data_IF_337859709969
#
_entry.id   IF_337859709969
#
_cell.length_a   1.000
_cell.length_b   1.000
_cell.length_c   1.000
_cell.angle_alpha   90.00
_cell.angle_beta   90.00
_cell.angle_gamma   90.00
#
_symmetry.space_group_name_H-M   'P 1'
#
loop_
_entity.id
_entity.type
_entity.pdbx_description
1 polymer ?
#
# COMPACT_ATOMS: atom_id res chain seq x y z
N UNK A 1 20.50 0.93 -20.95
CA UNK A 1 19.67 -0.03 -20.07
C UNK A 1 18.61 1.05 -19.01
N UNK A 2 18.95 2.14 -18.53
CA UNK A 2 17.97 2.68 -17.43
C UNK A 2 16.30 2.98 -18.52
N UNK A 3 17.02 3.51 -20.26
CA UNK A 3 15.68 3.89 -20.84
C UNK A 3 14.24 2.63 -20.78
N UNK A 4 15.09 1.20 -20.82
CA UNK A 4 13.96 0.36 -20.91
C UNK A 4 13.29 -0.13 -19.79
N UNK A 5 14.15 0.62 -18.23
CA UNK A 5 13.30 0.36 -17.12
C UNK A 5 12.22 1.71 -17.18
N UNK A 6 12.32 2.81 -17.41
CA UNK A 6 11.59 3.67 -17.36
C UNK A 6 10.12 3.46 -18.12
N UNK A 7 10.39 2.66 -19.44
CA UNK A 7 9.31 2.45 -20.16
C UNK A 7 8.60 1.13 -19.52
N UNK A 8 8.83 0.32 -18.68
CA UNK A 8 7.71 -0.25 -18.19
C UNK A 8 7.39 -0.41 -16.77
N UNK A 9 7.83 0.82 -16.17
CA UNK A 9 7.56 1.51 -15.24
C UNK A 9 5.41 1.35 -14.88
N UNK A 10 5.27 0.73 -13.89
CA UNK A 10 3.78 0.29 -13.45
C UNK A 10 3.24 1.47 -12.66
N UNK A 11 2.32 2.22 -13.61
CA UNK A 11 1.84 3.04 -12.96
C UNK A 11 0.77 3.53 -12.43
N UNK A 12 0.55 3.07 -10.80
CA UNK A 12 -0.65 2.98 -10.16
C UNK A 12 -1.07 4.62 -9.51
N UNK A 13 -2.15 4.89 -10.00
CA UNK A 13 -3.05 6.43 -9.23
C UNK A 13 -3.43 6.13 -7.84
N UNK A 14 -3.30 7.17 -7.03
CA UNK A 14 -4.25 6.90 -5.57
C UNK A 14 -4.85 7.62 -6.01
N UNK A 15 -5.75 6.70 -5.25
CA UNK A 15 -7.52 6.89 -5.12
C UNK A 15 -7.65 8.11 -4.88
N UNK A 16 -9.43 8.72 -5.00
CA UNK A 16 -9.43 10.34 -4.81
C UNK A 16 -9.71 10.49 -2.86
N UNK A 17 -10.13 9.08 -2.36
CA UNK A 17 -10.48 8.86 -1.44
C UNK A 17 -9.24 9.05 -0.15
N UNK A 18 -8.12 8.06 -0.71
CA UNK A 18 -6.61 8.52 -0.51
C UNK A 18 -5.89 9.98 -0.34
N UNK A 19 -6.33 10.37 -1.50
CA UNK A 19 -6.03 12.04 -1.72
C UNK A 19 -6.74 12.82 -0.57
N UNK A 20 -8.20 12.67 -0.58
CA UNK A 20 -8.64 13.55 0.32
C UNK A 20 -8.50 13.14 1.66
N UNK A 21 -8.42 11.43 2.13
CA UNK A 21 -8.06 11.30 3.71
C UNK A 21 -6.49 12.06 3.99
N UNK A 22 -5.72 11.75 2.85
CA UNK A 22 -4.25 12.15 3.25
C UNK A 22 -4.18 13.55 3.16
N UNK A 23 -4.66 14.40 2.81
CA UNK A 23 -4.53 15.46 2.91
C UNK A 23 -5.27 15.91 4.22
N UNK A 24 -5.96 15.66 4.96
CA UNK A 24 -7.13 15.54 5.91
C UNK A 24 -5.93 15.21 7.19
N UNK A 25 -5.31 14.24 6.87
CA UNK A 25 -4.24 13.92 7.98
C UNK A 25 -3.09 14.32 7.69
N UNK A 26 -2.73 15.09 7.12
CA UNK A 26 -1.71 16.37 6.74
C UNK A 26 -2.45 17.72 7.47
N UNK A 27 -3.68 18.22 7.36
CA UNK A 27 -3.70 19.47 8.12
C UNK A 27 -4.15 19.07 9.55
N UNK A 28 -4.18 17.46 9.79
CA UNK A 28 -4.28 17.52 11.21
C UNK A 28 -2.95 17.37 11.85
N UNK A 29 -1.79 16.49 11.10
CA UNK A 29 -0.88 16.47 11.77
C UNK A 29 -0.42 17.81 12.04
N UNK A 30 -0.37 18.98 10.98
CA UNK A 30 0.41 20.43 10.90
C UNK A 30 -0.15 20.71 12.44
N UNK A 31 -1.50 20.91 12.59
CA UNK A 31 -2.22 21.35 13.99
C UNK A 31 -1.76 20.82 15.14
N UNK A 32 -1.76 19.65 15.13
CA UNK A 32 -1.19 18.87 16.13
C UNK A 32 0.28 19.39 16.53
N UNK A 33 0.90 19.65 15.63
CA UNK A 33 2.73 20.19 16.04
C UNK A 33 2.63 21.46 16.21
N UNK A 34 1.32 22.25 15.54
CA UNK A 34 1.61 23.78 16.10
C UNK A 34 1.42 23.76 17.65
N UNK A 35 0.17 23.07 17.75
CA UNK A 35 0.06 22.88 19.54
C UNK A 35 0.79 22.35 20.14
N UNK A 36 1.85 21.09 19.92
CA UNK A 36 2.73 20.75 20.82
C UNK A 36 3.66 22.32 20.29
N UNK A 37 4.26 22.94 19.78
CA UNK A 37 5.23 23.67 19.76
C UNK A 37 4.76 25.17 20.53
N UNK A 38 3.49 25.46 20.64
CA UNK A 38 3.39 26.26 21.66
C UNK A 38 2.87 26.06 22.67
N UNK A 39 3.01 24.99 22.94
CA UNK A 39 2.91 24.26 24.59
C UNK A 39 4.04 24.09 25.33
N UNK A 40 4.58 24.46 26.75
CA UNK A 40 5.84 24.68 27.62
C UNK A 40 5.75 22.84 27.85
N UNK A 41 4.51 22.35 28.18
CA UNK A 41 5.24 20.95 27.81
C UNK A 41 4.91 20.38 26.92
N UNK A 42 4.71 20.38 25.88
CA UNK A 42 4.87 20.42 24.58
C UNK A 42 6.12 20.06 24.02
N UNK A 43 7.17 21.48 24.25
CA UNK A 43 8.38 21.04 24.35
C UNK A 43 9.22 20.36 24.66
N UNK A 44 9.20 20.31 26.25
CA UNK A 44 9.57 19.20 26.93
C UNK A 44 9.40 17.76 26.26
N UNK A 45 8.14 17.44 26.25
CA UNK A 45 7.87 16.36 25.64
C UNK A 45 8.74 16.16 24.35
N UNK A 46 8.23 16.65 23.36
CA UNK A 46 8.97 17.30 22.27
C UNK A 46 10.75 16.49 21.97
N UNK A 47 11.17 17.07 23.23
CA UNK A 47 12.73 16.87 23.09
C UNK A 47 13.19 15.30 24.08
N UNK A 48 12.12 15.08 24.87
CA UNK A 48 12.13 13.60 25.65
C UNK A 48 11.57 12.58 24.50
N UNK A 49 10.62 12.41 23.59
CA UNK A 49 10.47 11.77 22.46
C UNK A 49 11.33 11.55 21.67
N UNK A 50 11.52 12.75 21.02
CA UNK A 50 12.63 12.77 19.99
C UNK A 50 13.84 12.13 20.49
N UNK A 51 14.57 12.13 22.10
CA UNK A 51 15.42 11.65 22.14
C UNK A 51 15.24 9.75 22.08
N UNK A 52 14.11 9.57 22.94
CA UNK A 52 13.70 8.13 23.22
C UNK A 52 13.35 7.26 21.50
N UNK A 53 13.16 8.22 20.88
CA UNK A 53 12.80 7.85 19.70
C UNK A 53 14.13 7.81 18.28
N UNK A 54 15.07 8.51 18.93
CA UNK A 54 16.00 8.44 18.41
C UNK A 54 17.26 7.17 18.80
N UNK A 55 16.98 7.08 19.78
CA UNK A 55 17.77 5.89 20.49
C UNK A 55 17.53 4.55 20.32
N UNK A 56 15.66 4.28 20.08
CA UNK A 56 15.18 3.50 19.40
C UNK A 56 15.04 3.06 17.88
N UNK A 57 15.62 3.77 17.36
CA UNK A 57 15.73 3.78 15.53
C UNK A 57 16.88 3.22 15.38
N UNK A 58 18.12 3.99 15.91
CA UNK A 58 19.32 3.86 15.91
C UNK A 58 19.44 2.02 16.44
N UNK A 59 18.98 1.79 17.67
CA UNK A 59 18.69 0.24 18.14
C UNK A 59 18.05 -1.11 16.89
N UNK A 60 16.88 -0.14 16.39
CA UNK A 60 16.52 -1.05 15.39
C UNK A 60 17.11 -1.02 13.79
N UNK A 61 17.56 0.18 13.26
CA UNK A 61 18.91 0.35 12.16
C UNK A 61 19.88 -0.74 12.40
N UNK A 62 20.87 -0.63 13.72
CA UNK A 62 21.19 -1.53 13.86
C UNK A 62 21.17 -3.34 13.69
N UNK A 63 19.46 -3.19 14.36
CA UNK A 63 19.18 -4.97 14.33
C UNK A 63 18.84 -5.10 13.17
N UNK A 64 18.23 -4.41 11.77
CA UNK A 64 18.12 -4.56 10.66
C UNK A 64 19.25 -5.04 10.31
N UNK A 65 20.00 -4.18 9.96
CA UNK A 65 21.35 -4.17 9.22
C UNK A 65 22.29 -5.44 9.76
N UNK A 66 22.13 -6.09 10.85
CA UNK A 66 22.60 -7.61 11.07
C UNK A 66 21.34 -8.77 10.44
N UNK A 67 20.09 -8.41 10.00
CA UNK A 67 19.22 -9.59 9.58
C UNK A 67 18.57 -8.99 8.36
N UNK A 68 18.94 -9.53 6.70
CA UNK A 68 18.43 -9.41 5.92
C UNK A 68 17.02 -9.94 5.34
N UNK A 69 16.91 -11.23 6.15
CA UNK A 69 15.91 -12.48 6.51
C UNK A 69 15.47 -12.20 7.72
N UNK A 70 13.67 -12.37 8.26
CA UNK A 70 13.44 -12.23 9.01
C UNK A 70 12.17 -13.67 9.09
N UNK A 71 12.25 -14.60 9.81
CA UNK A 71 11.21 -15.33 10.47
C UNK A 71 10.60 -14.68 11.55
N UNK A 72 9.44 -14.92 11.13
CA UNK A 72 8.75 -14.08 12.48
C UNK A 72 7.34 -15.24 12.76
N UNK A 73 7.91 -16.88 13.35
CA UNK A 73 6.65 -17.11 14.25
C UNK A 73 5.29 -17.52 13.55
N UNK A 74 5.10 -17.36 12.63
CA UNK A 74 4.03 -17.42 11.95
C UNK A 74 2.86 -15.84 11.74
N UNK A 75 3.44 -14.70 11.55
CA UNK A 75 2.72 -13.79 11.56
C UNK A 75 3.05 -13.56 9.44
N UNK A 76 2.44 -13.64 8.86
CA UNK A 76 2.89 -13.44 7.52
C UNK A 76 2.86 -11.49 6.76
N UNK A 77 3.72 -11.28 7.38
CA UNK A 77 3.69 -9.95 7.38
C UNK A 77 4.72 -9.68 6.06
N UNK A 78 5.14 -8.17 5.55
CA UNK A 78 6.26 -7.50 5.11
C UNK A 78 6.69 -6.51 5.72
N UNK A 79 7.64 -5.88 6.35
CA UNK A 79 7.66 -4.52 6.57
C UNK A 79 8.79 -3.43 5.95
N UNK A 80 7.92 -2.78 5.16
CA UNK A 80 8.31 -1.29 4.74
C UNK A 80 8.46 -0.42 5.47
N UNK A 81 10.25 -0.07 5.45
CA UNK A 81 10.47 1.28 6.63
C UNK A 81 11.28 2.28 5.44
N UNK A 82 11.28 3.56 5.70
CA UNK A 82 11.83 4.28 4.81
C UNK A 82 13.11 4.58 6.29
N UNK A 83 14.36 5.03 5.49
CA UNK A 83 15.11 5.99 6.34
C UNK A 83 15.79 7.22 5.71
N UNK A 84 15.59 8.36 6.39
CA UNK A 84 16.51 9.17 5.11
C UNK A 84 17.55 9.07 4.36
N UNK A 85 16.85 9.01 3.03
CA UNK A 85 18.22 8.65 2.30
C UNK A 85 17.99 6.99 1.65
N UNK A 86 17.14 6.10 2.73
CA UNK A 86 17.46 4.46 2.39
C UNK A 86 16.02 4.33 2.32
N UNK A 87 15.71 2.87 1.77
CA UNK A 87 14.73 2.36 1.48
C UNK A 87 14.63 0.76 2.10
N UNK A 88 13.84 0.17 2.86
CA UNK A 88 14.10 -0.65 3.14
C UNK A 88 12.86 -1.55 2.85
N UNK A 89 12.90 -2.99 2.73
CA UNK A 89 11.52 -3.56 2.55
C UNK A 89 12.33 -5.06 3.41
N UNK A 90 11.56 -5.63 4.67
CA UNK A 90 11.95 -6.79 5.01
C UNK A 90 11.01 -7.63 4.59
N UNK A 91 11.37 -8.52 3.94
CA UNK A 91 10.38 -9.37 3.78
C UNK A 91 10.66 -11.19 4.42
N UNK A 92 9.43 -11.14 4.97
CA UNK A 92 9.09 -12.14 5.54
C UNK A 92 9.39 -13.86 4.76
N UNK A 93 10.11 -14.61 5.45
CA UNK A 93 10.03 -16.34 5.12
C UNK A 93 9.11 -16.44 4.66
N UNK A 94 8.29 -16.55 5.79
CA UNK A 94 7.19 -17.43 5.98
C UNK A 94 5.98 -16.50 4.79
N UNK A 95 5.92 -15.36 4.06
CA UNK A 95 5.21 -15.14 2.81
C UNK A 95 5.42 -15.89 1.45
N UNK A 96 6.65 -15.79 1.49
CA UNK A 96 7.74 -16.77 0.99
C UNK A 96 7.34 -17.96 0.56
N UNK A 97 7.54 -18.60 1.62
CA UNK A 97 7.03 -20.07 1.82
C UNK A 97 5.66 -20.41 1.91
N UNK A 98 5.11 -19.27 2.38
CA UNK A 98 2.77 -19.34 2.03
C UNK A 98 2.60 -19.36 0.52
N UNK A 99 3.47 -18.86 -0.29
CA UNK A 99 3.14 -18.80 -1.75
C UNK A 99 3.93 -19.83 -2.47
N UNK A 100 4.72 -20.10 -2.13
CA UNK A 100 5.61 -21.44 -2.77
C UNK A 100 5.68 -21.48 -3.99
N UNK A 101 5.81 -22.24 -5.13
CA UNK A 101 5.55 -21.87 -6.23
C UNK A 101 4.39 -21.26 -7.13
N UNK A 102 3.84 -20.62 -6.50
CA UNK A 102 2.74 -19.63 -6.94
C UNK A 102 3.33 -17.90 -7.11
N UNK A 103 3.65 -17.98 -8.30
CA UNK A 103 4.58 -16.96 -8.42
C UNK A 103 3.81 -15.49 -8.95
N UNK A 104 2.19 -15.36 -9.09
CA UNK A 104 1.74 -14.71 -9.60
C UNK A 104 1.18 -14.46 -8.07
N UNK A 105 1.03 -14.81 -7.09
CA UNK A 105 0.75 -14.54 -5.44
C UNK A 105 1.74 -13.60 -5.12
N UNK A 106 2.94 -14.53 -5.07
CA UNK A 106 4.29 -13.71 -4.34
C UNK A 106 4.09 -12.92 -5.25
N UNK A 107 4.21 -12.33 -6.29
CA UNK A 107 4.52 -11.09 -7.39
C UNK A 107 3.88 -10.22 -6.63
N UNK A 108 2.34 -10.66 -6.55
CA UNK A 108 1.63 -9.61 -5.85
C UNK A 108 1.67 -9.49 -4.20
N UNK A 109 2.10 -9.87 -3.32
CA UNK A 109 3.01 -10.26 -1.84
C UNK A 109 4.03 -9.23 -2.03
N UNK A 110 4.88 -9.27 -2.54
CA UNK A 110 6.09 -8.00 -3.14
C UNK A 110 5.67 -7.22 -3.33
N UNK A 111 4.65 -7.15 -4.73
CA UNK A 111 4.18 -5.44 -5.46
C UNK A 111 3.83 -4.69 -4.45
N UNK A 112 2.44 -5.54 -3.37
CA UNK A 112 1.47 -4.06 -2.47
C UNK A 112 2.86 -3.72 -1.66
N UNK A 113 3.80 -4.55 -1.42
CA UNK A 113 4.58 -3.51 -0.16
C UNK A 113 5.62 -2.83 -0.60
N UNK A 114 5.95 -2.84 -2.04
CA UNK A 114 6.83 -2.01 -2.69
C UNK A 114 5.98 -0.78 -2.67
N UNK A 115 4.35 -1.24 -3.29
CA UNK A 115 3.76 -0.11 -3.33
C UNK A 115 3.73 0.97 -2.11
N UNK A 116 3.46 0.57 -1.20
CA UNK A 116 3.56 1.42 0.13
C UNK A 116 4.76 2.01 0.20
N UNK A 117 5.89 1.64 -0.46
CA UNK A 117 7.44 2.66 -0.68
C UNK A 117 6.71 3.49 -1.82
N UNK A 118 6.42 3.08 -2.69
CA UNK A 118 6.51 3.92 -4.25
C UNK A 118 5.56 4.86 -4.16
N UNK A 119 4.37 4.80 -3.73
CA UNK A 119 3.33 6.01 -3.21
C UNK A 119 3.40 6.39 -1.89
N UNK A 120 4.98 6.34 -1.24
CA UNK A 120 5.34 7.41 -0.55
C UNK A 120 4.36 7.46 0.71
N UNK A 121 3.72 6.15 1.34
CA UNK A 121 2.57 6.15 2.71
C UNK A 121 3.97 5.91 3.75
N UNK A 122 5.08 6.08 3.58
CA UNK A 122 5.61 5.66 4.72
C UNK A 122 6.86 6.94 5.02
N UNK A 123 6.94 7.79 3.58
CA UNK A 123 8.10 9.21 3.50
C UNK A 123 7.84 10.19 4.49
N UNK A 124 6.18 10.58 4.81
CA UNK A 124 5.60 11.26 5.54
C UNK A 124 5.67 10.54 7.45
N UNK A 125 5.03 9.43 7.21
CA UNK A 125 4.90 8.57 8.77
C UNK A 125 4.93 9.11 9.90
N UNK A 126 6.33 9.69 10.17
CA UNK A 126 6.62 9.96 11.68
C UNK A 126 6.17 11.09 11.62
N UNK A 127 5.90 12.32 10.59
CA UNK A 127 5.56 13.93 10.41
C UNK A 127 3.93 13.71 10.48
N UNK A 128 3.16 12.39 10.33
CA UNK A 128 1.98 11.87 9.78
C UNK A 128 1.81 11.26 11.31
N UNK A 129 2.28 10.82 11.86
CA UNK A 129 1.76 10.05 12.88
C UNK A 129 0.55 10.69 13.94
N UNK A 130 0.58 11.69 14.70
CA UNK A 130 -0.02 12.24 15.03
C UNK A 130 -1.65 12.47 14.36
N UNK A 131 -1.36 12.82 13.05
CA UNK A 131 -3.05 12.67 12.41
C UNK A 131 -3.88 11.46 12.45
N UNK A 132 -2.21 10.32 12.11
CA UNK A 132 -3.00 8.72 11.41
C UNK A 132 -3.35 8.43 13.28
N UNK A 133 -2.97 9.25 14.63
CA UNK A 133 -3.42 8.51 15.75
C UNK A 133 -4.53 9.14 15.75
N UNK A 134 -5.50 9.99 15.39
CA UNK A 134 -7.13 9.48 15.18
C UNK A 134 -7.83 8.55 14.92
N UNK A 135 -8.28 7.78 15.63
CA UNK A 135 -8.64 6.23 15.06
C UNK A 135 -9.79 6.46 13.97
N UNK A 136 -10.24 7.03 14.02
CA UNK A 136 -11.78 6.97 12.84
C UNK A 136 -10.81 7.74 11.44
N UNK A 137 -9.73 8.50 11.44
CA UNK A 137 -8.81 9.38 10.43
C UNK A 137 -7.71 8.33 9.77
N UNK A 138 -7.13 7.79 10.96
CA UNK A 138 -6.01 6.80 10.44
C UNK A 138 -6.39 5.58 9.93
N UNK A 139 -7.82 5.00 10.51
CA UNK A 139 -8.10 3.74 10.05
C UNK A 139 -8.62 3.96 8.92
N UNK A 140 -9.52 5.06 8.64
CA UNK A 140 -10.01 5.28 7.10
C UNK A 140 -8.59 5.80 6.30
N UNK A 141 -7.72 6.64 6.86
CA UNK A 141 -6.40 6.45 5.83
C UNK A 141 -5.91 5.31 5.31
N UNK A 142 -5.86 4.41 6.55
CA UNK A 142 -4.97 2.93 6.45
C UNK A 142 -5.79 2.06 5.54
N UNK A 143 -7.04 2.25 5.14
CA UNK A 143 -7.59 1.41 4.51
C UNK A 143 -7.68 1.79 2.95
N UNK A 144 -7.45 3.59 3.31
CA UNK A 144 -7.34 3.81 1.66
C UNK A 144 -6.01 3.45 0.95
N UNK A 145 -5.12 2.96 1.77
CA UNK A 145 -3.77 2.85 1.42
C UNK A 145 -4.15 1.47 0.60
N UNK A 146 -4.41 0.66 1.76
CA UNK A 146 -4.22 -0.96 1.37
C UNK A 146 -5.20 -0.91 -0.18
N UNK A 147 -5.80 -0.27 -0.53
CA UNK A 147 -6.76 0.15 -1.80
C UNK A 147 -5.78 0.20 -3.37
N UNK A 148 -4.55 0.89 -2.75
CA UNK A 148 -3.84 1.66 -3.60
C UNK A 148 -2.69 0.29 -3.64
N UNK A 149 -2.29 0.45 -2.99
CA UNK A 149 -1.01 -1.56 -2.86
C UNK A 149 -1.56 -2.44 -3.22
N UNK A 150 -3.22 -3.13 -3.19
CA UNK A 150 -3.56 -4.08 -4.02
C UNK A 150 -3.63 -3.82 -5.47
N UNK A 151 -3.71 -2.33 -6.21
CA UNK A 151 -3.23 -2.27 -7.22
C UNK A 151 -2.22 -2.24 -7.88
N UNK A 152 -0.91 -1.77 -7.54
CA UNK A 152 0.09 -1.96 -7.01
C UNK A 152 0.55 -4.04 -7.06
N UNK A 153 -0.07 -4.51 -6.57
CA UNK A 153 0.13 -5.79 -6.44
C UNK A 153 -0.39 -6.73 -7.87
N UNK A 154 -1.98 -6.69 -7.90
CA UNK A 154 -2.22 -6.77 -9.52
C UNK A 154 -1.57 -6.61 -10.70
N UNK A 155 -1.28 -5.29 -10.49
CA UNK A 155 -0.38 -4.95 -11.82
C UNK A 155 0.97 -5.01 -12.00
N UNK A 156 1.81 -5.57 -10.78
CA UNK A 156 2.85 -6.46 -11.19
C UNK A 156 2.98 -7.62 -11.63
N UNK A 157 1.58 -8.64 -10.80
CA UNK A 157 1.61 -10.00 -11.24
C UNK A 157 1.49 -10.26 -12.59
N UNK A 158 1.87 -11.37 -13.45
CA UNK A 158 2.02 -11.85 -14.69
C UNK A 158 0.03 -12.54 -15.07
N UNK A 159 -0.67 -13.01 -13.80
CA UNK A 159 -1.63 -13.33 -14.04
C UNK A 159 -2.45 -12.74 -13.28
N UNK A 160 -3.56 -11.49 -13.56
CA UNK A 160 -4.25 -10.81 -12.06
C UNK A 160 -5.29 -11.82 -11.27
N UNK A 161 -5.95 -12.85 -11.96
CA UNK A 161 -6.79 -13.19 -11.33
C UNK A 161 -5.93 -14.46 -10.50
N UNK A 162 -4.98 -14.85 -10.78
CA UNK A 162 -3.81 -15.66 -9.69
C UNK A 162 -3.49 -15.21 -8.63
N UNK A 163 -2.56 -13.64 -8.81
CA UNK A 163 -2.67 -12.38 -7.78
C UNK A 163 -3.40 -12.68 -6.75
N UNK A 164 -5.06 -12.82 -7.07
CA UNK A 164 -5.78 -12.73 -5.73
C UNK A 164 -5.40 -13.65 -5.17
N UNK A 165 -4.67 -14.99 -5.55
CA UNK A 165 -4.38 -15.95 -4.48
C UNK A 165 -3.20 -15.27 -3.83
N UNK A 166 -2.75 -13.98 -3.56
CA UNK A 166 -1.44 -13.96 -3.02
C UNK A 166 -2.84 -12.66 -1.74
N UNK A 167 -3.83 -12.45 -2.19
CA UNK A 167 -4.96 -11.67 -0.78
C UNK A 167 -5.64 -13.01 0.03
N UNK A 168 -5.62 -14.62 -0.27
CA UNK A 168 -5.94 -15.85 -0.10
C UNK A 168 -4.92 -16.23 1.16
N UNK A 169 -3.69 -15.95 0.64
CA UNK A 169 -2.18 -16.88 1.52
C UNK A 169 -2.00 -15.36 2.42
N UNK A 170 -2.37 -14.29 2.24
CA UNK A 170 -2.20 -13.36 3.75
C UNK A 170 -3.01 -13.53 4.69
N UNK A 171 -4.79 -14.08 4.07
CA UNK A 171 -5.81 -14.00 5.00
C UNK A 171 -6.01 -14.93 5.63
N UNK A 172 -5.79 -16.18 4.95
CA UNK A 172 -5.35 -17.88 5.67
C UNK A 172 -4.10 -18.41 6.23
N UNK A 173 -3.50 -17.92 5.87
CA UNK A 173 -1.64 -18.33 5.93
C UNK A 173 -1.20 -19.24 4.86
N UNK A 174 -0.15 -19.51 4.35
CA UNK A 174 0.39 -20.74 3.19
C UNK A 174 -0.21 -21.93 3.23
N UNK A 175 -0.88 -22.14 4.61
CA UNK A 175 -1.60 -23.58 4.69
C UNK A 175 -2.74 -23.74 4.10
N UNK A 176 -3.63 -22.65 4.43
CA UNK A 176 -5.36 -22.53 4.41
C UNK A 176 -5.13 -21.92 2.98
N UNK A 177 -4.35 -20.92 2.59
CA UNK A 177 -5.19 -20.23 1.01
C UNK A 177 -5.67 -21.11 0.32
N UNK A 178 -4.94 -22.25 -0.25
CA UNK A 178 -5.60 -23.00 -1.12
C UNK A 178 -7.45 -23.21 -1.14
N UNK A 179 -7.88 -23.52 0.64
CA UNK A 179 -8.74 -23.65 1.33
C UNK A 179 -9.88 -22.40 1.11
N UNK A 180 -9.37 -20.99 0.89
CA UNK A 180 -9.77 -20.00 0.61
C UNK A 180 -10.93 -19.77 -0.77
N UNK A 181 -11.96 -20.04 -0.77
CA UNK A 181 -12.78 -19.55 -1.79
C UNK A 181 -12.77 -18.11 -1.86
N UNK A 182 -12.37 -17.64 -2.80
CA UNK A 182 -12.66 -16.13 -3.41
C UNK A 182 -13.70 -15.47 -3.75
N UNK A 183 -14.81 -16.68 -4.56
CA UNK A 183 -16.07 -16.23 -4.61
C UNK A 183 -17.30 -16.23 -3.78
N UNK A 184 -16.88 -16.99 -2.70
CA UNK A 184 -17.25 -16.85 -1.45
C UNK A 184 -17.37 -15.79 -0.62
N UNK A 185 -16.43 -15.51 -0.14
CA UNK A 185 -15.58 -14.21 0.51
C UNK A 185 -16.49 -12.86 -0.20
N UNK A 186 -16.26 -12.89 -1.81
CA UNK A 186 -16.83 -11.87 -2.21
C UNK A 186 -18.40 -11.87 -1.92
N UNK A 187 -18.59 -13.11 -1.97
CA UNK A 187 -20.88 -13.14 -1.73
C UNK A 187 -20.72 -12.61 -0.40
N UNK A 188 -20.26 -12.70 0.84
CA UNK A 188 -20.08 -12.18 2.23
C UNK A 188 -20.32 -11.06 2.03
N UNK A 189 -19.79 -10.44 1.08
CA UNK A 189 -19.99 -8.97 0.97
C UNK A 189 -21.12 -8.09 1.69
N UNK A 190 -21.94 -8.68 0.97
CA UNK A 190 -23.78 -8.17 1.29
C UNK A 190 -23.79 -8.26 2.68
N UNK A 191 -23.18 -9.02 3.38
CA UNK A 191 -23.54 -9.19 5.24
C UNK A 191 -22.91 -7.90 5.54
N UNK A 192 -21.55 -7.68 5.19
CA UNK A 192 -20.90 -6.77 5.64
C UNK A 192 -20.88 -4.73 5.28
N UNK A 193 -22.24 -4.71 4.79
CA UNK A 193 -23.00 -3.58 4.33
C UNK A 193 -23.88 -3.50 5.29
N UNK A 194 -24.06 -4.67 5.86
CA UNK A 194 -25.16 -4.24 7.23
C UNK A 194 -24.63 -2.64 8.31
N UNK A 195 -25.60 -2.05 8.93
CA UNK A 195 -25.29 -0.82 9.36
C UNK A 195 -24.48 -1.40 10.74
N UNK A 196 -24.66 -2.08 11.34
CA UNK A 196 -23.43 -2.57 12.52
C UNK A 196 -22.18 -3.45 12.04
N UNK A 197 -22.11 -3.65 10.67
CA UNK A 197 -20.68 -4.23 9.86
C UNK A 197 -20.35 -2.84 10.09
N UNK A 198 -20.92 -2.27 9.34
CA UNK A 198 -20.39 -0.78 8.74
C UNK A 198 -19.59 0.23 9.91
N UNK A 199 -20.46 0.53 10.87
CA UNK A 199 -19.86 0.90 12.09
C UNK A 199 -18.41 -0.13 12.81
N UNK A 200 -18.50 -1.46 12.67
CA UNK A 200 -17.73 -1.94 13.15
C UNK A 200 -16.08 -1.76 12.12
N UNK A 201 -16.48 -1.22 11.21
CA UNK A 201 -15.23 -1.28 9.93
C UNK A 201 -14.27 -0.27 10.56
N UNK A 202 -15.04 1.21 11.12
CA UNK A 202 -14.48 2.28 11.07
C UNK A 202 -13.80 1.94 12.26
N UNK A 203 -13.67 0.77 12.93
CA UNK A 203 -12.47 0.70 13.96
C UNK A 203 -11.66 -0.48 13.61
N UNK A 204 -11.32 -0.52 12.42
CA UNK A 204 -10.31 -1.82 12.09
C UNK A 204 -9.52 -0.84 10.61
N UNK A 205 -8.25 -1.16 11.30
CA UNK A 205 -7.35 -0.62 10.37
C UNK A 205 -6.83 -0.98 8.84
N UNK A 206 -7.49 -2.39 8.78
CA UNK A 206 -7.20 -3.00 7.38
C UNK A 206 -8.74 -2.76 6.75
N UNK A 207 -9.13 -2.94 5.62
CA UNK A 207 -10.25 -3.73 4.90
C UNK A 207 -10.38 -5.14 4.95
N UNK A 208 -11.63 -5.54 5.07
CA UNK A 208 -12.18 -6.67 5.09
C UNK A 208 -11.42 -7.86 3.81
N UNK A 209 -11.35 -8.51 3.26
CA UNK A 209 -10.63 -9.37 2.46
C UNK A 209 -11.71 -9.63 1.61
N UNK A 210 -13.62 -9.62 1.93
CA UNK A 210 -14.42 -9.81 1.16
C UNK A 210 -14.71 -8.25 0.46
N UNK A 211 -13.99 -7.38 0.50
CA UNK A 211 -14.13 -5.98 -0.21
C UNK A 211 -12.79 -6.00 -0.74
N UNK A 212 -11.19 -5.69 -0.83
CA UNK A 212 -10.40 -6.44 -1.27
C UNK A 212 -10.49 -7.20 -2.27
N UNK A 213 -11.03 -7.89 -2.41
CA UNK A 213 -11.32 -8.99 -3.19
C UNK A 213 -12.50 -8.69 -4.33
N UNK A 214 -13.30 -7.67 -3.86
CA UNK A 214 -14.56 -7.08 -4.68
C UNK A 214 -14.10 -5.83 -4.88
N UNK A 215 -12.78 -5.08 -5.19
CA UNK A 215 -12.34 -3.89 -5.29
C UNK A 215 -12.34 -3.54 -6.79
N UNK A 216 -12.76 -2.51 -7.51
CA UNK A 216 -13.54 -2.23 -8.88
C UNK A 216 -11.55 -2.63 -9.11
N UNK A 217 -10.98 -3.39 -10.15
CA UNK A 217 -10.64 -3.51 -10.60
C UNK A 217 -10.10 -2.65 -11.67
N UNK A 218 -8.86 -1.77 -11.33
CA UNK A 218 -8.40 -0.33 -12.29
C UNK A 218 -7.96 -0.93 -13.37
N UNK A 219 -8.17 -0.60 -14.45
CA UNK A 219 -7.26 -0.87 -16.11
C UNK A 219 -5.64 -0.73 -15.51
N UNK A 220 -4.42 -1.19 -15.28
CA UNK A 220 -3.50 -0.80 -14.75
C UNK A 220 -2.93 -0.17 -16.48
N UNK A 221 -2.80 1.34 -16.86
CA UNK A 221 -2.43 1.70 -18.04
C UNK A 221 -0.88 1.46 -17.58
N UNK A 222 -0.51 0.42 -18.73
CA UNK A 222 0.77 0.50 -19.17
C UNK A 222 1.30 1.85 -19.95
N UNK A 223 2.33 2.47 -19.13
CA UNK A 223 2.19 3.60 -19.94
C UNK A 223 3.29 3.41 -21.30
N UNK A 224 2.43 3.74 -22.14
CA UNK A 224 2.91 4.53 -23.89
C UNK A 224 3.15 5.59 -23.17
N UNK A 225 4.89 5.75 -22.93
CA UNK A 225 5.37 6.97 -22.93
C UNK A 225 4.60 7.81 -23.91
N UNK A 226 4.28 9.12 -23.68
CA UNK A 226 3.53 10.10 -24.09
C UNK A 226 4.73 10.86 -24.71
N UNK A 227 5.08 10.57 -25.89
CA UNK A 227 6.27 11.06 -26.74
C UNK A 227 5.34 12.42 -27.05
N UNK A 228 5.30 13.39 -26.66
CA UNK A 228 5.21 14.67 -27.24
C UNK A 228 6.05 15.00 -28.66
N UNK A 229 5.94 14.36 -29.47
CA UNK A 229 6.42 15.24 -30.58
C UNK A 229 5.95 17.00 -30.84
N UNK A 230 6.59 17.26 -30.64
CA UNK A 230 6.41 19.02 -31.32
C UNK A 230 6.45 18.76 -32.52
N UNK A 231 5.84 19.38 -33.62
CA UNK A 231 5.74 19.59 -35.03
C UNK A 231 5.65 18.37 -35.99
N UNK A 232 4.14 18.73 -36.56
CA UNK A 232 4.19 17.32 -37.69
C UNK A 232 2.71 17.47 -38.36
N UNK A 233 2.45 18.35 -39.29
CA UNK A 233 1.23 19.02 -39.65
C UNK A 233 0.16 17.65 -40.38
N UNK A 234 -0.60 16.50 -39.44
CA UNK A 234 -1.34 15.67 -40.66
C UNK A 234 -2.06 16.08 -41.38
N UNK A 235 -2.32 16.60 -42.37
CA UNK A 235 -3.48 16.76 -43.48
C UNK A 235 -3.91 15.45 -43.89
N UNK A 236 -5.72 15.81 -43.90
CA UNK A 236 -6.31 14.87 -43.82
C UNK A 236 -6.08 13.79 -45.00
N UNK A 237 -6.15 12.58 -44.79
CA UNK A 237 -6.48 11.62 -46.46
C UNK A 237 -8.27 10.72 -46.09
N UNK A 238 -8.66 11.72 -47.16
CA UNK A 238 -10.08 11.01 -47.32
C UNK A 238 -10.07 9.48 -47.15
N UNK A 239 -11.25 9.59 -46.75
CA UNK A 239 -12.29 7.62 -46.90
C UNK A 239 -12.36 7.65 -48.47
N UNK A 240 -12.06 6.39 -48.31
CA UNK A 240 -13.01 5.97 -48.96
C UNK A 240 -14.14 3.81 -48.41
N UNK A 241 -14.99 4.37 -48.80
CA UNK A 241 -15.86 3.40 -48.37
C UNK A 241 -16.54 2.52 -49.92
N UNK A 242 -15.97 1.23 -50.27
CA UNK A 242 -16.92 0.86 -51.16
C UNK A 242 -16.84 -0.67 -50.11
N UNK A 243 -17.99 -1.13 -49.98
CA UNK A 243 -19.15 -2.19 -50.50
C UNK A 243 -18.78 -3.34 -50.65
#
# INVERSE_FOLDING_TARGET
MENETAANAIRVDRGPSERALGMLVWMVAIGAWIFLALSPIGIASAIALGLVFFLAHLAFAAHLRGSAVRSSGGALDALATQFPGTNMIALYSDLLEACGDDEPARDFGIAHELGHLHAGHLRWHWFLTRGLAIPLLGHASSRARESTCDRYGIAASTDRERALDGLGVRAAGGMHAKLVQRRARVAQRSYLESVPMKLGRWLFTHPSIAHRLAAPRQRVGHGRCCRRTRGGAARPASQEVRA
#
